data_IF_865709437777
#
_entry.id   IF_865709437777
#
_cell.length_a   1.000
_cell.length_b   1.000
_cell.length_c   1.000
_cell.angle_alpha   90.00
_cell.angle_beta   90.00
_cell.angle_gamma   90.00
#
_symmetry.space_group_name_H-M   'P 1'
#
loop_
_entity.id
_entity.type
_entity.pdbx_description
1 polymer ?
#
# COMPACT_ATOMS: atom_id res chain seq x y z
N UNK A 1 -14.09 -23.90 -45.35
CA UNK A 1 -14.73 -23.92 -44.05
C UNK A 1 -12.94 -23.22 -42.96
N UNK A 2 -13.19 -22.51 -42.31
CA UNK A 2 -12.03 -21.64 -41.62
C UNK A 2 -12.59 -21.53 -40.48
N UNK A 3 -11.55 -21.28 -39.18
CA UNK A 3 -11.63 -20.81 -38.27
C UNK A 3 -10.41 -20.71 -37.48
N UNK A 4 -9.99 -19.97 -36.88
CA UNK A 4 -8.91 -19.56 -36.20
C UNK A 4 -8.11 -18.32 -36.53
N UNK A 5 -9.26 -16.63 -36.21
CA UNK A 5 -8.34 -15.05 -35.95
C UNK A 5 -9.42 -14.71 -35.13
N UNK A 6 -9.19 -15.28 -33.86
CA UNK A 6 -9.68 -14.37 -32.51
C UNK A 6 -8.59 -14.04 -31.29
N UNK A 7 -7.29 -14.82 -31.66
CA UNK A 7 -6.26 -14.78 -30.61
C UNK A 7 -5.58 -13.97 -30.77
N UNK A 8 -4.80 -12.58 -31.81
CA UNK A 8 -4.19 -11.67 -32.01
C UNK A 8 -4.59 -10.74 -31.63
N UNK A 9 -6.24 -9.99 -31.06
CA UNK A 9 -6.61 -8.69 -31.22
C UNK A 9 -5.85 -8.57 -29.57
N UNK A 10 -5.97 -9.55 -28.70
CA UNK A 10 -5.89 -9.47 -26.94
C UNK A 10 -3.91 -8.94 -26.87
N UNK A 11 -3.39 -9.49 -27.57
CA UNK A 11 -2.07 -9.29 -27.62
C UNK A 11 -1.67 -7.36 -27.75
N UNK A 12 -2.68 -6.87 -29.31
CA UNK A 12 -2.25 -5.74 -29.32
C UNK A 12 -2.88 -4.89 -28.76
N UNK A 13 -4.08 -5.07 -28.12
CA UNK A 13 -4.73 -3.59 -27.16
C UNK A 13 -4.17 -4.35 -25.17
N UNK A 14 -3.10 -4.43 -25.59
CA UNK A 14 -2.63 -4.60 -23.99
C UNK A 14 -0.99 -4.07 -23.86
N UNK A 15 -0.74 -3.58 -25.43
CA UNK A 15 0.21 -2.98 -25.16
C UNK A 15 0.40 -1.70 -25.18
N UNK A 16 -0.57 -0.65 -24.54
CA UNK A 16 -0.49 0.54 -24.18
C UNK A 16 -1.65 1.00 -23.16
N UNK A 17 -1.19 0.22 -21.97
CA UNK A 17 -2.10 0.74 -20.38
C UNK A 17 -1.55 2.13 -20.70
N UNK A 18 -2.33 3.01 -20.36
CA UNK A 18 -2.02 4.48 -19.71
C UNK A 18 -1.47 4.28 -18.25
N UNK A 19 -0.45 5.34 -18.47
CA UNK A 19 0.49 5.25 -17.28
C UNK A 19 0.04 5.20 -15.59
N UNK A 20 -1.40 6.27 -15.80
CA UNK A 20 -2.52 5.64 -14.44
C UNK A 20 -2.55 4.61 -14.55
N UNK A 21 -3.07 3.95 -15.55
CA UNK A 21 -3.85 2.40 -15.57
C UNK A 21 -2.88 1.94 -14.41
N UNK A 22 -1.65 1.71 -15.18
CA UNK A 22 -0.72 0.74 -15.05
C UNK A 22 -0.27 1.08 -13.31
N UNK A 23 0.22 2.31 -12.84
CA UNK A 23 0.26 2.53 -11.86
C UNK A 23 -0.95 2.04 -11.19
N UNK A 24 -2.37 2.48 -11.09
CA UNK A 24 -3.24 2.06 -10.29
C UNK A 24 -3.40 0.79 -9.95
N UNK A 25 -3.45 -0.25 -11.01
CA UNK A 25 -2.94 -1.54 -10.68
C UNK A 25 -1.92 -1.93 -9.80
N UNK A 26 -0.93 -1.89 -9.97
CA UNK A 26 0.21 -2.45 -9.07
C UNK A 26 -0.18 -1.20 -7.65
N UNK A 27 -0.67 -0.12 -7.39
CA UNK A 27 -1.13 0.34 -6.32
C UNK A 27 -2.42 -0.65 -5.65
N UNK A 28 -2.82 -0.86 -6.40
CA UNK A 28 -3.68 -1.98 -5.78
C UNK A 28 -3.40 -3.28 -5.13
N UNK A 29 -2.76 -4.12 -6.19
CA UNK A 29 -1.73 -5.09 -5.98
C UNK A 29 -0.99 -4.94 -4.74
N UNK A 30 -0.42 -3.66 -3.70
CA UNK A 30 0.52 -3.60 -2.94
C UNK A 30 -0.78 -3.59 -1.80
N UNK A 31 -1.49 -2.69 -1.95
CA UNK A 31 -2.51 -2.05 -1.15
C UNK A 31 -3.49 -3.32 -0.54
N UNK A 32 -3.66 -4.27 -1.30
CA UNK A 32 -4.93 -5.55 -1.24
C UNK A 32 -4.61 -6.35 -0.10
N UNK A 33 -3.27 -7.20 -0.21
CA UNK A 33 -2.73 -7.60 0.84
C UNK A 33 -2.87 -6.80 2.15
N UNK A 34 -2.44 -6.16 2.19
CA UNK A 34 -2.83 -5.02 3.72
C UNK A 34 -3.82 -5.30 4.50
N UNK A 35 -4.81 -4.74 3.37
CA UNK A 35 -6.45 -4.60 3.73
C UNK A 35 -6.99 -6.49 3.90
N UNK A 36 -6.56 -7.05 3.19
CA UNK A 36 -6.94 -8.39 3.26
C UNK A 36 -6.29 -9.21 5.04
N UNK A 37 -5.31 -8.51 5.43
CA UNK A 37 -4.17 -8.85 6.69
C UNK A 37 -5.37 -8.65 7.77
N UNK A 38 -5.72 -6.90 7.46
CA UNK A 38 -6.32 -6.41 8.81
C UNK A 38 -7.51 -7.11 8.76
N UNK A 39 -8.46 -7.52 7.63
CA UNK A 39 -9.60 -7.60 7.53
C UNK A 39 -10.03 -9.40 8.26
N UNK A 40 -8.58 -10.13 8.00
CA UNK A 40 -8.71 -11.23 8.31
C UNK A 40 -8.43 -11.49 10.04
N UNK A 41 -7.47 -10.53 10.02
CA UNK A 41 -6.86 -10.69 11.92
C UNK A 41 -8.23 -9.90 12.74
N UNK A 42 -8.20 -8.75 12.31
CA UNK A 42 -9.39 -7.44 13.70
C UNK A 42 -10.31 -7.11 12.98
N UNK A 43 -10.86 -7.69 11.16
CA UNK A 43 -11.63 -7.17 10.73
C UNK A 43 -11.71 -5.68 10.05
N UNK A 44 -12.69 -4.74 9.71
CA UNK A 44 -12.66 -3.32 9.22
C UNK A 44 -13.61 -2.91 10.28
N UNK A 45 -13.55 -1.76 10.94
CA UNK A 45 -14.97 -1.43 11.94
C UNK A 45 -15.10 -0.35 10.98
N UNK A 46 -16.59 -0.15 11.81
CA UNK A 46 -17.39 1.09 10.79
C UNK A 46 -16.57 2.72 10.74
N UNK A 47 -16.00 3.37 9.98
CA UNK A 47 -15.59 3.85 9.32
C UNK A 47 -14.20 3.95 9.77
N UNK A 48 -14.04 3.16 9.28
CA UNK A 48 -12.72 2.32 9.00
C UNK A 48 -12.22 3.61 7.41
N UNK A 49 -12.41 3.44 6.96
CA UNK A 49 -11.98 4.29 5.07
C UNK A 49 -12.40 5.93 5.49
N UNK A 50 -13.46 6.67 6.75
CA UNK A 50 -12.99 7.87 7.27
C UNK A 50 -12.55 8.00 8.20
N UNK A 51 -11.27 7.12 8.47
CA UNK A 51 -10.10 7.72 9.64
C UNK A 51 -9.44 8.67 9.26
N UNK A 52 -8.61 9.63 9.37
CA UNK A 52 -8.15 10.53 8.93
C UNK A 52 -6.48 9.80 8.37
N UNK A 53 -5.84 8.70 9.75
CA UNK A 53 -4.77 8.60 9.50
C UNK A 53 -4.75 6.98 8.82
N UNK A 54 -5.92 6.70 8.28
CA UNK A 54 -6.21 5.43 7.56
C UNK A 54 -6.24 6.10 6.33
N UNK A 55 -6.59 7.29 5.85
CA UNK A 55 -6.66 7.42 4.72
C UNK A 55 -5.68 8.23 4.49
N UNK A 56 -4.55 8.98 4.99
CA UNK A 56 -3.31 9.36 5.07
C UNK A 56 -2.31 8.11 4.30
N UNK A 57 -2.31 7.18 5.39
CA UNK A 57 -2.03 5.89 5.02
C UNK A 57 -1.90 5.84 3.92
N UNK A 58 -3.06 5.05 3.45
CA UNK A 58 -3.53 4.83 2.13
C UNK A 58 -3.47 5.58 0.92
N UNK A 59 -3.54 6.76 1.05
CA UNK A 59 -2.85 8.20 -0.21
C UNK A 59 -1.76 7.70 -0.18
N UNK A 60 -0.79 8.36 0.76
CA UNK A 60 0.72 7.95 0.21
C UNK A 60 1.25 6.56 -0.15
N UNK A 61 0.45 5.53 0.39
CA UNK A 61 0.81 3.95 -0.25
C UNK A 61 0.04 3.87 -1.50
N UNK A 62 -0.68 4.60 -2.04
CA UNK A 62 -1.11 4.37 -3.21
C UNK A 62 0.17 5.72 -4.25
N UNK A 63 -0.20 6.58 -3.82
CA UNK A 63 0.65 7.14 -4.45
C UNK A 63 1.94 6.92 -4.74
N UNK A 64 2.78 6.57 -3.81
CA UNK A 64 4.31 5.96 -3.82
C UNK A 64 4.29 4.64 -4.61
N UNK A 65 3.28 3.95 -5.23
CA UNK A 65 3.14 2.63 -5.77
C UNK A 65 3.07 3.25 -7.16
N UNK A 66 1.72 4.00 -7.29
CA UNK A 66 1.88 4.58 -8.59
C UNK A 66 3.29 5.28 -9.33
N UNK A 67 3.93 6.30 -8.68
CA UNK A 67 5.42 6.77 -8.94
C UNK A 67 6.12 5.65 -9.19
N UNK A 68 6.28 4.65 -8.52
CA UNK A 68 7.33 3.57 -8.44
C UNK A 68 7.24 2.71 -9.64
N UNK A 69 5.53 2.33 -10.10
CA UNK A 69 4.87 1.66 -11.32
C UNK A 69 5.48 2.68 -12.65
N UNK A 70 5.62 4.06 -12.38
CA UNK A 70 5.65 4.80 -13.87
C UNK A 70 6.84 5.46 -13.65
N UNK A 71 7.71 5.20 -12.71
CA UNK A 71 9.16 5.98 -12.94
C UNK A 71 9.27 7.18 -12.16
N UNK A 72 8.40 7.60 -12.19
CA UNK A 72 7.72 9.15 -11.86
C UNK A 72 7.96 10.08 -12.63
N UNK A 73 7.13 9.24 -13.66
CA UNK A 73 6.89 10.51 -15.10
C UNK A 73 5.47 10.65 -14.51
N UNK A 74 4.71 10.33 -13.96
CA UNK A 74 3.23 10.67 -14.26
C UNK A 74 3.16 12.13 -13.21
N UNK A 75 2.41 12.76 -14.14
CA UNK A 75 2.25 14.51 -13.80
C UNK A 75 1.19 14.44 -12.29
N UNK A 76 0.99 15.24 -11.94
CA UNK A 76 0.28 15.57 -10.15
C UNK A 76 -0.95 15.40 -10.15
N UNK A 77 -1.50 16.19 -11.50
CA UNK A 77 -2.77 16.05 -11.69
C UNK A 77 -3.55 14.69 -12.15
N UNK A 78 -2.97 13.98 -12.61
CA UNK A 78 -3.31 12.49 -13.08
C UNK A 78 -2.71 11.44 -12.31
N UNK A 79 -1.60 11.87 -11.14
CA UNK A 79 -1.61 11.41 -9.76
C UNK A 79 -2.95 11.35 -9.02
N UNK A 80 -3.17 12.06 -9.00
CA UNK A 80 -4.07 12.75 -7.94
C UNK A 80 -5.50 12.10 -8.34
N UNK A 81 -6.25 11.91 -9.78
CA UNK A 81 -7.23 11.44 -10.56
C UNK A 81 -7.03 9.55 -9.78
N UNK A 82 -5.52 9.13 -10.26
CA UNK A 82 -5.20 7.78 -10.61
C UNK A 82 -5.68 7.64 -8.59
N UNK A 83 -4.82 8.04 -7.91
CA UNK A 83 -4.88 7.70 -6.35
C UNK A 83 -6.67 7.76 -6.29
N UNK A 84 -7.52 8.15 -6.62
CA UNK A 84 -8.90 8.20 -6.29
C UNK A 84 -9.68 7.35 -6.91
N UNK A 85 -8.89 6.89 -7.83
CA UNK A 85 -9.18 5.41 -8.87
C UNK A 85 -8.94 4.37 -7.42
N UNK A 86 -7.32 4.00 -7.34
CA UNK A 86 -7.03 3.09 -6.10
C UNK A 86 -7.99 3.18 -5.12
N UNK A 87 -7.85 4.15 -4.48
CA UNK A 87 -9.24 4.52 -3.13
C UNK A 87 -10.77 4.19 -3.38
N UNK A 88 -11.42 4.38 -4.48
CA UNK A 88 -12.44 3.64 -4.86
C UNK A 88 -12.45 2.24 -4.92
N UNK A 89 -11.35 1.88 -5.72
CA UNK A 89 -11.16 0.05 -6.05
C UNK A 89 -10.77 -0.36 -4.55
N UNK A 90 -10.23 -0.25 -3.79
CA UNK A 90 -9.73 -0.42 -2.73
C UNK A 90 -10.81 -0.90 -1.55
N UNK A 91 -11.11 0.51 -1.53
CA UNK A 91 -12.59 0.78 -0.26
C UNK A 91 -13.79 -0.31 -0.34
N UNK A 92 -14.34 -0.43 -1.73
CA UNK A 92 -15.86 -0.52 -2.70
C UNK A 92 -16.66 0.40 -2.11
N UNK A 93 -15.75 1.64 -1.93
CA UNK A 93 -16.69 2.82 -1.75
C UNK A 93 -16.80 3.90 -2.65
N UNK A 94 -17.46 4.96 -2.30
CA UNK A 94 -17.49 6.30 -3.31
C UNK A 94 -16.39 6.71 -3.33
N UNK A 95 -15.19 6.64 -3.88
CA UNK A 95 -14.06 7.06 -3.67
C UNK A 95 -13.56 8.32 -4.23
N UNK A 96 -14.84 9.00 -4.57
CA UNK A 96 -14.56 10.56 -5.09
C UNK A 96 -15.08 11.43 -3.93
N UNK A 97 -16.12 10.94 -2.81
CA UNK A 97 -15.97 11.38 -1.42
C UNK A 97 -14.76 11.36 -0.77
N UNK A 98 -13.98 9.80 -0.83
CA UNK A 98 -12.84 9.71 -0.36
C UNK A 98 -11.58 10.61 -0.48
N UNK A 99 -11.45 11.06 -2.28
CA UNK A 99 -10.88 11.56 -3.03
C UNK A 99 -10.77 13.46 -2.32
N UNK A 100 -12.30 13.85 -2.31
CA UNK A 100 -12.66 15.30 -2.10
C UNK A 100 -11.84 15.39 -0.51
N UNK A 101 -12.21 14.71 0.32
CA UNK A 101 -11.87 14.37 1.63
C UNK A 101 -10.10 14.45 2.08
N UNK A 102 -9.46 14.09 1.04
CA UNK A 102 -8.12 13.58 1.06
C UNK A 102 -7.55 14.77 0.84
N UNK A 103 -7.95 15.29 -0.54
CA UNK A 103 -7.87 16.93 -0.64
C UNK A 103 -8.12 18.19 -0.07
N UNK A 104 -8.97 17.62 1.13
CA UNK A 104 -9.35 18.89 2.26
C UNK A 104 -8.72 18.59 3.15
N UNK A 105 -8.08 17.20 3.24
CA UNK A 105 -6.92 17.01 4.66
C UNK A 105 -5.63 17.62 4.46
N UNK A 106 -5.75 17.41 3.32
CA UNK A 106 -3.91 17.67 2.82
C UNK A 106 -3.99 19.20 2.33
N UNK A 107 -4.63 20.22 2.20
CA UNK A 107 -4.72 21.42 2.36
C UNK A 107 -4.82 21.94 4.01
N UNK A 108 -5.55 21.57 4.89
CA UNK A 108 -5.77 21.98 6.26
C UNK A 108 -4.68 21.16 7.07
N UNK A 109 -3.83 20.75 6.35
CA UNK A 109 -2.09 20.20 6.83
C UNK A 109 -3.24 19.17 8.53
N UNK A 110 -3.87 18.58 7.97
CA UNK A 110 -4.42 17.71 9.28
C UNK A 110 -3.80 17.02 9.90
N UNK A 111 -3.17 16.71 10.87
CA UNK A 111 -2.22 16.06 11.55
C UNK A 111 -2.46 14.39 11.70
N UNK A 112 -3.78 14.09 11.84
CA UNK A 112 -3.80 12.80 12.10
C UNK A 112 -3.42 12.11 10.38
N UNK A 113 -3.91 13.16 9.46
CA UNK A 113 -3.85 12.75 7.90
C UNK A 113 -2.18 12.51 7.92
N UNK A 114 -1.58 13.70 8.14
CA UNK A 114 0.07 14.11 8.01
C UNK A 114 0.77 12.29 8.58
N UNK A 115 0.10 12.25 9.75
CA UNK A 115 0.99 11.03 10.55
C UNK A 115 0.68 9.85 9.93
N UNK A 116 -0.47 9.42 9.01
CA UNK A 116 -0.80 8.22 8.53
C UNK A 116 0.29 8.43 7.23
N UNK A 117 0.43 9.29 6.02
CA UNK A 117 1.34 9.41 5.34
C UNK A 117 2.79 9.15 5.69
N UNK A 118 3.54 9.58 6.54
CA UNK A 118 4.73 9.57 6.94
C UNK A 118 4.94 8.63 7.71
N UNK A 119 4.42 7.46 8.58
CA UNK A 119 4.07 6.30 9.24
C UNK A 119 4.07 5.41 7.77
N UNK A 120 3.18 5.55 6.79
CA UNK A 120 3.40 4.85 5.36
C UNK A 120 4.71 4.91 4.83
N UNK A 121 4.99 6.32 4.55
CA UNK A 121 6.49 7.08 4.13
C UNK A 121 7.23 5.76 4.91
N UNK A 122 7.40 6.18 5.90
CA UNK A 122 8.92 4.82 6.75
C UNK A 122 8.86 3.59 6.58
N UNK A 123 7.63 2.89 6.53
CA UNK A 123 7.02 1.53 6.16
C UNK A 123 7.66 1.07 4.60
N UNK A 124 7.04 2.07 3.85
CA UNK A 124 7.87 1.68 2.58
C UNK A 124 9.26 1.95 2.27
N UNK A 125 9.66 3.18 2.79
CA UNK A 125 11.33 3.21 2.09
C UNK A 125 12.05 2.32 3.50
N UNK A 126 11.65 1.49 4.40
CA UNK A 126 12.21 0.48 5.04
C UNK A 126 11.93 -1.17 4.17
N UNK A 127 10.95 -1.18 3.83
CA UNK A 127 11.07 -2.26 2.85
C UNK A 127 11.75 -2.50 1.34
N UNK A 128 11.61 -0.81 1.23
CA UNK A 128 13.10 -1.10 0.38
C UNK A 128 14.30 -0.85 0.45
N UNK A 129 14.80 -0.85 1.50
CA UNK A 129 16.07 -0.79 2.68
C UNK A 129 16.56 0.42 1.67
N UNK A 130 15.66 1.63 2.04
CA UNK A 130 16.55 2.74 1.52
C UNK A 130 16.21 3.86 3.10
N UNK A 131 15.75 3.31 4.04
CA UNK A 131 15.35 4.26 5.17
C UNK A 131 16.75 4.19 5.94
N UNK A 132 17.19 5.69 5.46
CA UNK A 132 18.48 5.98 6.83
C UNK A 132 17.86 5.92 8.11
N UNK A 133 19.19 5.55 8.85
CA UNK A 133 19.06 5.44 10.33
C UNK A 133 18.01 4.57 10.88
N UNK A 134 17.86 3.25 10.00
CA UNK A 134 16.79 2.51 10.65
C UNK A 134 16.74 1.78 11.91
N UNK A 135 17.74 1.86 12.41
CA UNK A 135 17.99 1.54 13.92
C UNK A 135 17.55 2.76 15.20
N UNK A 136 17.44 4.19 14.72
CA UNK A 136 17.09 4.96 15.40
C UNK A 136 14.99 5.39 15.01
N UNK A 137 14.83 4.75 13.77
CA UNK A 137 13.40 5.00 13.17
C UNK A 137 12.44 4.65 14.33
N UNK A 138 11.69 5.06 15.04
CA UNK A 138 10.29 4.94 16.09
C UNK A 138 9.67 3.91 15.90
N UNK A 139 9.06 3.62 14.29
CA UNK A 139 8.24 2.41 14.00
C UNK A 139 8.99 1.28 13.34
N UNK A 140 10.11 1.42 13.35
CA UNK A 140 11.02 0.15 13.05
C UNK A 140 11.31 -0.38 14.03
N UNK A 141 11.81 0.11 15.23
CA UNK A 141 12.08 -0.52 16.45
C UNK A 141 11.00 -0.45 17.14
N UNK A 142 9.67 -0.43 16.94
CA UNK A 142 8.58 -0.76 17.49
C UNK A 142 8.07 -1.74 16.91
N UNK A 143 7.82 -2.04 15.77
CA UNK A 143 8.03 -3.49 14.84
C UNK A 143 8.69 -4.47 15.16
N UNK A 144 10.31 -4.08 15.06
CA UNK A 144 10.66 -5.16 15.79
C UNK A 144 10.94 -5.11 17.03
N UNK A 145 10.52 -4.65 18.20
CA UNK A 145 9.77 -5.58 19.25
C UNK A 145 8.83 -6.05 19.56
N UNK A 146 7.76 -5.90 18.55
CA UNK A 146 6.78 -6.66 18.81
C UNK A 146 7.17 -8.13 17.79
N UNK A 147 7.67 -8.40 16.86
CA UNK A 147 8.21 -9.33 16.07
C UNK A 147 8.92 -10.14 17.00
N UNK A 148 9.69 -9.46 17.38
CA UNK A 148 10.79 -10.37 18.74
C UNK A 148 9.68 -10.84 20.11
N UNK A 149 8.68 -9.93 20.34
CA UNK A 149 7.77 -10.64 21.34
C UNK A 149 6.96 -11.92 20.94
N UNK A 150 6.64 -11.68 19.36
CA UNK A 150 5.79 -13.20 19.31
C UNK A 150 6.92 -14.32 18.48
N UNK A 151 7.68 -13.87 18.66
CA UNK A 151 9.21 -15.16 18.67
C UNK A 151 9.01 -15.67 19.97
N UNK A 152 9.04 -14.72 20.75
CA UNK A 152 9.50 -15.73 22.15
C UNK A 152 8.14 -15.85 23.29
N UNK A 153 6.90 -15.83 22.70
CA UNK A 153 5.15 -16.19 22.41
C UNK A 153 5.47 -18.01 22.47
N UNK A 154 6.13 -17.60 20.91
CA UNK A 154 6.61 -19.04 20.34
C UNK A 154 7.00 -20.43 21.05
N UNK A 155 8.18 -19.66 21.13
CA UNK A 155 9.15 -20.29 22.30
C UNK A 155 8.51 -20.79 23.69
N UNK A 156 7.71 -20.52 23.97
CA UNK A 156 6.70 -20.61 25.56
C UNK A 156 5.48 -21.42 25.46
N UNK A 157 5.23 -21.77 23.87
CA UNK A 157 4.13 -22.74 23.78
C UNK A 157 3.84 -23.64 23.07
N UNK A 158 5.33 -23.90 22.98
CA UNK A 158 5.61 -25.39 23.16
C UNK A 158 5.56 -26.02 21.44
N UNK A 159 5.04 -25.27 20.42
CA UNK A 159 5.03 -25.43 18.57
C UNK A 159 6.53 -25.60 18.22
N UNK A 160 7.11 -26.61 18.02
CA UNK A 160 7.97 -27.10 17.07
C UNK A 160 7.78 -26.41 15.38
N UNK A 161 8.14 -25.31 15.37
CA UNK A 161 8.44 -25.01 13.68
C UNK A 161 9.53 -24.56 13.38
N UNK A 162 10.61 -25.39 13.29
CA UNK A 162 11.96 -25.64 12.69
C UNK A 162 12.33 -24.46 11.67
N UNK A 163 11.64 -23.04 11.50
CA UNK A 163 12.63 -22.27 10.69
C UNK A 163 13.87 -21.57 10.73
N UNK A 164 14.85 -21.84 10.03
CA UNK A 164 16.01 -21.66 10.40
C UNK A 164 16.02 -20.82 9.45
N UNK A 165 15.99 -19.51 9.36
CA UNK A 165 16.15 -18.42 8.86
C UNK A 165 17.47 -17.57 9.37
N UNK A 166 18.54 -18.28 9.33
CA UNK A 166 19.34 -17.55 9.56
C UNK A 166 20.39 -17.45 8.33
N UNK A 167 20.96 -16.21 7.89
CA UNK A 167 21.58 -16.02 6.76
C UNK A 167 20.70 -15.58 5.85
N UNK A 168 20.26 -13.87 6.03
CA UNK A 168 20.58 -13.06 5.00
C UNK A 168 21.29 -11.54 5.21
N UNK A 169 22.19 -11.42 6.08
CA UNK A 169 22.55 -10.15 6.49
C UNK A 169 24.06 -10.17 5.58
N UNK A 170 24.49 -10.20 4.75
CA UNK A 170 25.96 -9.16 4.38
C UNK A 170 25.60 -8.06 3.25
#
# INVERSE_FOLDING_TARGET
MLPHRHADAELVFGLFKSRGKAGAEAAVDAIRPLLATIQHNHGLPSGFWTNYYILGFFTFTAGHNIKLATGGSIKDAELATTIGDVLTTVSNSNGQALVQRTIQMSHNDEFDFNRGADDAAAICFYTMRILKNEAEHPLVTMASKVAQRSFRSDYLSGRHATLKLRRVLV
#
